data_IF_209726020323
#
_entry.id   IF_209726020323
#
_cell.length_a   1.000
_cell.length_b   1.000
_cell.length_c   1.000
_cell.angle_alpha   90.00
_cell.angle_beta   90.00
_cell.angle_gamma   90.00
#
_symmetry.space_group_name_H-M   'P 1'
#
loop_
_entity.id
_entity.type
_entity.pdbx_description
1 polymer ?
#
# COMPACT_ATOMS: atom_id res chain seq x y z
N UNK A 1 35.62 -2.54 2.13
CA UNK A 1 34.84 -1.10 2.52
C UNK A 1 35.08 -0.52 0.70
N UNK A 2 36.08 -0.30 0.20
CA UNK A 2 36.12 0.89 -1.09
C UNK A 2 35.43 -0.05 -2.35
N UNK A 3 36.00 -1.38 -2.33
CA UNK A 3 34.79 -2.01 -2.98
C UNK A 3 33.73 -2.55 -3.09
N UNK A 4 33.00 -2.70 -2.31
CA UNK A 4 31.83 -2.50 -1.65
C UNK A 4 31.11 -1.03 -1.91
N UNK A 5 31.53 -0.49 -1.52
CA UNK A 5 30.92 0.82 -2.33
C UNK A 5 30.97 1.16 -3.70
N UNK A 6 31.85 0.43 -4.43
CA UNK A 6 31.97 0.72 -5.73
C UNK A 6 30.50 -0.30 -6.19
N UNK A 7 30.75 -1.77 -5.81
CA UNK A 7 29.45 -2.23 -6.45
C UNK A 7 28.40 -1.80 -5.83
N UNK A 8 28.18 -1.20 -4.72
CA UNK A 8 26.44 -0.75 -4.36
C UNK A 8 26.32 0.99 -5.24
N UNK A 9 27.82 1.48 -5.38
CA UNK A 9 26.82 2.71 -6.74
C UNK A 9 26.91 2.15 -8.24
N UNK A 10 27.73 0.84 -8.20
CA UNK A 10 27.17 0.08 -9.73
C UNK A 10 25.61 -0.71 -9.63
N UNK A 11 25.05 -1.21 -8.82
CA UNK A 11 23.85 -1.57 -8.70
C UNK A 11 22.37 -0.41 -8.79
N UNK A 12 22.81 0.68 -7.75
CA UNK A 12 22.16 1.78 -7.80
C UNK A 12 22.18 2.50 -9.26
N UNK A 13 23.59 2.42 -9.53
CA UNK A 13 23.33 3.35 -11.56
C UNK A 13 22.60 2.45 -12.26
N UNK A 14 22.67 1.52 -12.24
CA UNK A 14 21.91 0.15 -12.81
C UNK A 14 20.45 0.49 -12.84
N UNK A 15 19.87 1.12 -11.41
CA UNK A 15 18.86 1.14 -11.23
C UNK A 15 17.95 2.29 -11.78
N UNK A 16 18.45 3.43 -11.42
CA UNK A 16 18.17 4.40 -11.97
C UNK A 16 18.26 4.25 -13.37
N UNK A 17 19.06 3.95 -13.86
CA UNK A 17 18.82 3.71 -15.43
C UNK A 17 17.93 2.82 -15.66
N UNK A 18 17.82 1.59 -15.41
CA UNK A 18 16.27 0.91 -15.33
C UNK A 18 14.82 1.54 -15.65
N UNK A 19 14.51 2.40 -14.08
CA UNK A 19 13.90 3.41 -14.11
C UNK A 19 13.46 4.60 -15.12
N UNK A 20 14.50 4.41 -15.71
CA UNK A 20 14.78 5.91 -16.34
C UNK A 20 13.96 5.21 -18.23
N UNK A 21 15.02 4.60 -18.91
CA UNK A 21 14.26 3.93 -19.60
C UNK A 21 12.90 3.18 -19.71
N UNK A 22 12.17 2.72 -18.29
CA UNK A 22 10.73 2.53 -18.73
C UNK A 22 10.01 3.40 -18.20
N UNK A 23 9.97 4.49 -18.34
CA UNK A 23 9.03 5.40 -18.08
C UNK A 23 7.78 5.22 -17.87
N UNK A 24 7.91 5.17 -16.51
CA UNK A 24 6.30 4.66 -15.49
C UNK A 24 5.46 5.51 -15.60
N UNK A 25 4.25 5.39 -16.20
CA UNK A 25 3.18 5.92 -16.53
C UNK A 25 2.17 5.81 -15.72
N UNK A 26 1.98 6.58 -14.40
CA UNK A 26 1.27 6.53 -13.14
C UNK A 26 0.35 5.74 -13.27
N UNK A 27 -0.75 5.52 -14.18
CA UNK A 27 -2.43 5.61 -14.34
C UNK A 27 -2.89 3.85 -13.66
N UNK A 28 -2.27 2.86 -13.77
CA UNK A 28 -1.99 1.70 -14.25
C UNK A 28 -1.59 0.39 -13.61
N UNK A 29 -0.83 0.55 -12.40
CA UNK A 29 0.05 0.21 -11.60
C UNK A 29 -0.63 -1.22 -10.49
N UNK A 30 0.10 -2.12 -10.00
CA UNK A 30 -0.66 -3.00 -9.30
C UNK A 30 0.21 -3.82 -8.72
N UNK A 31 1.62 -4.00 -8.81
CA UNK A 31 2.77 -4.02 -8.48
C UNK A 31 4.04 -4.25 -8.02
N UNK A 32 4.63 -3.92 -6.71
CA UNK A 32 5.57 -3.31 -6.34
C UNK A 32 6.97 -4.48 -5.75
N UNK A 33 7.85 -4.12 -6.25
CA UNK A 33 9.05 -5.27 -6.42
C UNK A 33 10.25 -4.05 -5.45
N UNK A 34 10.21 -5.48 -4.34
CA UNK A 34 11.79 -4.52 -3.37
C UNK A 34 12.58 -5.96 -3.40
N UNK A 35 13.64 -5.47 -3.18
CA UNK A 35 14.84 -6.85 -3.08
C UNK A 35 15.87 -6.52 -1.85
N UNK A 36 15.99 -6.84 -0.88
CA UNK A 36 17.16 -6.96 0.22
C UNK A 36 18.24 -7.70 -0.38
N UNK A 37 19.02 -6.82 -1.59
CA UNK A 37 20.46 -7.59 -1.62
C UNK A 37 21.77 -7.33 -0.87
N UNK A 38 22.27 -8.61 -0.23
CA UNK A 38 23.39 -8.42 1.11
C UNK A 38 24.78 -8.72 0.09
N UNK A 39 25.28 -7.90 0.47
CA UNK A 39 26.81 -7.49 -0.17
C UNK A 39 27.70 -8.48 0.34
N UNK A 40 27.65 -9.14 1.45
CA UNK A 40 27.78 -9.76 2.55
C UNK A 40 27.08 -10.10 4.17
N UNK A 41 27.70 -11.56 4.40
CA UNK A 41 26.92 -12.38 5.37
C UNK A 41 26.32 -11.02 6.47
N UNK A 42 26.71 -10.14 6.48
CA UNK A 42 26.32 -9.28 7.59
C UNK A 42 26.13 -7.74 7.18
N UNK A 43 25.70 -7.48 5.68
CA UNK A 43 25.51 -6.38 5.50
C UNK A 43 24.12 -6.35 4.56
N UNK A 44 23.24 -6.43 4.75
CA UNK A 44 21.96 -6.05 4.32
C UNK A 44 21.59 -4.66 4.28
N UNK A 45 21.26 -5.04 2.78
CA UNK A 45 20.53 -3.58 2.04
C UNK A 45 19.35 -3.48 1.63
N UNK A 46 18.62 -2.34 2.17
CA UNK A 46 17.04 -2.12 1.37
C UNK A 46 17.66 -1.76 0.30
N UNK A 47 16.80 -2.36 -0.91
CA UNK A 47 17.08 -1.39 -2.16
C UNK A 47 15.86 -1.61 -2.89
N UNK A 48 15.07 -0.97 -2.93
CA UNK A 48 13.53 -0.62 -3.77
C UNK A 48 14.28 -0.40 -5.11
N UNK A 49 13.51 -1.23 -5.49
CA UNK A 49 13.58 -1.30 -7.11
C UNK A 49 12.84 -0.08 -7.92
N UNK A 50 11.32 -0.78 -7.66
CA UNK A 50 10.26 0.47 -7.58
C UNK A 50 8.86 -0.13 -7.95
N UNK A 51 7.60 0.78 -8.47
CA UNK A 51 6.75 -0.06 -8.81
C UNK A 51 6.71 -0.60 -10.34
N UNK A 52 5.97 -1.65 -10.71
CA UNK A 52 6.26 -1.79 -12.10
C UNK A 52 4.84 -1.86 -12.72
N UNK A 53 5.24 -1.90 -13.70
CA UNK A 53 3.68 -2.05 -14.93
C UNK A 53 3.73 -3.43 -15.33
N UNK A 54 2.42 -4.14 -14.41
CA UNK A 54 2.19 -5.37 -14.81
C UNK A 54 1.03 -5.42 -15.91
N UNK A 55 0.96 -5.85 -17.59
CA UNK A 55 -0.16 -5.68 -18.43
C UNK A 55 -1.29 -6.20 -17.94
N UNK A 56 -1.32 -7.03 -17.06
CA UNK A 56 -2.06 -8.15 -16.37
C UNK A 56 -1.77 -9.18 -15.15
N UNK A 57 -2.44 -9.41 -14.43
CA UNK A 57 -2.06 -9.55 -12.56
C UNK A 57 -2.15 -11.42 -12.77
N UNK A 58 -2.20 -11.89 -14.00
CA UNK A 58 -1.88 -13.60 -14.11
C UNK A 58 -0.51 -13.61 -13.60
N UNK A 59 -0.48 -15.27 -13.03
CA UNK A 59 1.12 -15.65 -12.51
C UNK A 59 2.22 -15.40 -13.34
N UNK A 60 2.01 -15.70 -14.46
CA UNK A 60 2.99 -15.83 -15.68
C UNK A 60 4.08 -14.48 -15.87
N UNK A 61 2.45 -12.87 -16.06
CA UNK A 61 3.01 -11.97 -16.43
C UNK A 61 4.03 -11.76 -15.11
N UNK A 62 3.76 -11.85 -13.77
CA UNK A 62 4.53 -11.47 -12.25
C UNK A 62 5.69 -11.55 -12.23
N UNK A 63 5.67 -12.89 -12.65
CA UNK A 63 7.10 -13.71 -12.84
C UNK A 63 8.00 -13.14 -13.87
N UNK A 64 7.74 -13.02 -15.04
CA UNK A 64 8.08 -12.59 -15.98
C UNK A 64 8.66 -11.07 -15.70
N UNK A 65 7.81 -10.32 -15.39
CA UNK A 65 7.99 -8.72 -14.28
C UNK A 65 8.93 -8.79 -13.38
N UNK A 66 9.10 -9.86 -12.20
CA UNK A 66 9.96 -10.26 -11.31
C UNK A 66 11.58 -10.24 -11.96
N UNK A 67 11.38 -11.39 -13.02
CA UNK A 67 13.13 -11.53 -13.73
C UNK A 67 13.41 -10.66 -14.29
N UNK A 68 12.90 -9.45 -14.74
CA UNK A 68 13.05 -8.93 -16.03
C UNK A 68 13.54 -7.61 -15.41
N UNK A 69 13.28 -7.18 -14.04
CA UNK A 69 13.92 -6.21 -12.73
C UNK A 69 15.16 -6.66 -12.39
N UNK A 70 14.98 -8.16 -11.75
CA UNK A 70 16.59 -8.29 -11.45
C UNK A 70 17.60 -9.39 -12.66
N UNK A 71 17.40 -9.05 -13.47
CA UNK A 71 18.13 -9.70 -14.10
C UNK A 71 18.84 -8.65 -14.67
N UNK A 72 18.49 -6.93 -15.42
CA UNK A 72 18.94 -6.49 -15.87
C UNK A 72 20.18 -5.61 -14.43
N UNK A 73 19.71 -6.03 -13.26
CA UNK A 73 20.69 -5.93 -12.06
C UNK A 73 21.92 -6.27 -11.74
N UNK A 74 21.94 -7.57 -12.63
CA UNK A 74 23.07 -8.42 -12.16
C UNK A 74 23.17 -9.06 -11.31
N UNK A 75 21.92 -9.60 -10.55
CA UNK A 75 21.55 -10.10 -9.70
C UNK A 75 21.63 -11.59 -10.24
N UNK A 76 22.38 -12.44 -9.39
CA UNK A 76 22.29 -13.95 -9.66
C UNK A 76 21.25 -14.69 -8.86
N UNK A 77 19.88 -15.19 -10.03
CA UNK A 77 19.16 -16.09 -9.69
C UNK A 77 19.13 -16.93 -8.77
N UNK A 78 20.87 -17.64 -8.53
CA UNK A 78 20.81 -18.68 -7.57
C UNK A 78 21.16 -18.52 -6.58
N UNK A 79 21.33 -17.13 -6.22
CA UNK A 79 21.70 -16.51 -5.07
C UNK A 79 20.49 -15.76 -4.34
N UNK A 80 19.13 -16.18 -4.84
CA UNK A 80 18.06 -15.92 -3.96
C UNK A 80 17.67 -16.80 -2.72
N UNK A 81 17.48 -16.01 -1.33
CA UNK A 81 17.48 -16.47 -0.30
C UNK A 81 16.10 -16.84 0.35
N UNK A 82 15.45 -15.43 0.04
CA UNK A 82 14.05 -15.68 0.13
C UNK A 82 12.99 -14.80 -0.88
N UNK A 83 12.21 -15.26 -0.84
CA UNK A 83 11.00 -14.14 -1.27
C UNK A 83 9.64 -14.20 -0.60
N UNK A 84 9.14 -13.00 -0.78
CA UNK A 84 7.88 -12.76 0.45
C UNK A 84 6.87 -11.79 -0.60
N UNK A 85 6.07 -12.19 -0.45
CA UNK A 85 4.58 -12.01 -1.11
C UNK A 85 3.28 -11.73 -0.28
N UNK A 86 2.09 -10.90 -0.23
CA UNK A 86 1.27 -11.13 0.12
C UNK A 86 -0.11 -12.12 -0.52
N UNK A 87 -1.07 -12.45 0.78
CA UNK A 87 -1.94 -13.52 -0.10
C UNK A 87 -2.44 -13.67 -0.83
N UNK A 88 -2.34 -12.60 -1.92
CA UNK A 88 -3.31 -12.11 -3.20
C UNK A 88 -3.53 -13.66 -3.72
N UNK A 89 -4.74 -14.17 -4.68
CA UNK A 89 -4.83 -15.24 -5.42
C UNK A 89 -3.78 -15.93 -5.65
N UNK A 90 -3.02 -15.17 -6.43
CA UNK A 90 -1.72 -15.01 -7.81
C UNK A 90 -0.41 -15.92 -7.21
N UNK A 91 -0.64 -15.62 -6.05
CA UNK A 91 0.89 -15.26 -5.21
C UNK A 91 1.22 -16.52 -4.14
N UNK A 92 0.01 -17.56 -3.57
CA UNK A 92 0.91 -18.19 -2.84
C UNK A 92 0.05 -19.15 -3.79
N UNK A 93 0.56 -20.84 -4.11
CA UNK A 93 0.17 -21.71 -4.66
C UNK A 93 0.83 -23.23 -5.15
N UNK A 94 0.77 -24.11 -4.60
CA UNK A 94 1.69 -25.39 -4.56
C UNK A 94 1.43 -25.49 -5.99
N UNK A 95 0.52 -25.54 -6.71
CA UNK A 95 0.55 -26.17 -8.05
C UNK A 95 0.64 -25.11 -8.86
N UNK A 96 1.10 -23.39 -9.21
CA UNK A 96 1.55 -22.50 -9.94
C UNK A 96 1.08 -21.50 -9.25
N UNK A 97 1.18 -20.86 -7.81
CA UNK A 97 1.37 -19.66 -8.06
C UNK A 97 2.65 -18.69 -8.29
N UNK A 98 3.25 -17.75 -8.20
CA UNK A 98 4.33 -16.87 -7.99
C UNK A 98 5.56 -17.59 -7.22
N UNK A 99 4.84 -17.98 -6.05
CA UNK A 99 6.00 -18.49 -5.31
C UNK A 99 6.83 -19.46 -5.37
N UNK A 100 5.50 -20.56 -6.54
CA UNK A 100 6.12 -22.01 -6.82
C UNK A 100 6.70 -21.86 -8.29
N UNK A 101 6.24 -20.70 -8.57
CA UNK A 101 7.50 -21.04 -9.95
C UNK A 101 8.36 -20.63 -10.05
N UNK A 102 8.93 -18.98 -9.21
CA UNK A 102 9.52 -18.64 -8.35
C UNK A 102 11.11 -19.80 -7.76
N UNK A 103 10.41 -20.27 -6.74
CA UNK A 103 10.93 -21.37 -6.42
C UNK A 103 11.43 -22.43 -7.25
N UNK A 104 10.87 -22.74 -8.06
CA UNK A 104 11.64 -24.16 -8.76
C UNK A 104 12.66 -23.27 -9.80
N UNK A 105 12.55 -21.77 -10.06
CA UNK A 105 13.66 -20.72 -10.98
C UNK A 105 14.64 -20.67 -9.58
N UNK A 106 14.59 -20.69 -8.41
CA UNK A 106 14.86 -20.20 -7.09
C UNK A 106 14.79 -21.14 -5.88
N UNK A 107 15.47 -22.25 -6.44
CA UNK A 107 15.19 -23.47 -5.58
C UNK A 107 16.10 -23.09 -4.42
N UNK A 108 16.82 -22.54 -3.97
CA UNK A 108 17.24 -21.92 -2.77
C UNK A 108 16.18 -20.37 -1.77
N UNK A 109 15.53 -20.03 -2.09
CA UNK A 109 14.57 -19.09 -1.96
C UNK A 109 13.66 -19.83 -0.87
N UNK A 110 13.59 -19.61 0.00
CA UNK A 110 12.20 -19.82 1.13
C UNK A 110 10.91 -18.48 0.93
N UNK A 111 9.77 -19.34 0.74
CA UNK A 111 8.37 -18.31 0.32
C UNK A 111 8.53 -17.93 2.02
N UNK A 112 8.16 -16.79 2.07
CA UNK A 112 7.72 -16.23 3.34
C UNK A 112 6.26 -15.38 3.12
N UNK A 113 5.53 -15.44 3.71
CA UNK A 113 4.34 -14.36 4.25
C UNK A 113 4.97 -12.88 4.56
N UNK A 114 4.17 -12.07 3.72
CA UNK A 114 4.21 -10.76 3.69
C UNK A 114 3.94 -10.40 5.35
N UNK A 115 4.78 -9.87 6.15
CA UNK A 115 4.50 -10.02 7.67
C UNK A 115 3.44 -8.72 7.96
N UNK A 116 4.03 -7.98 7.27
CA UNK A 116 2.88 -6.30 7.21
C UNK A 116 1.27 -6.96 6.93
N UNK A 117 1.37 -7.70 5.75
CA UNK A 117 0.16 -8.42 5.57
C UNK A 117 -0.64 -9.21 6.74
N UNK A 118 0.28 -9.89 7.25
CA UNK A 118 -0.36 -11.19 8.35
C UNK A 118 -0.71 -10.10 9.28
N UNK A 119 0.20 -9.33 10.24
CA UNK A 119 -0.14 -7.95 10.96
C UNK A 119 -1.19 -7.70 10.89
N UNK A 120 -1.67 -7.37 9.56
CA UNK A 120 -2.60 -6.59 8.96
C UNK A 120 -4.32 -7.49 9.41
N UNK A 121 -4.10 -8.49 8.94
CA UNK A 121 -4.92 -10.01 8.74
C UNK A 121 -5.45 -9.96 10.69
N UNK A 122 -4.35 -9.97 11.33
CA UNK A 122 -4.60 -10.41 13.01
C UNK A 122 -5.02 -9.24 13.79
N UNK A 123 -4.43 -7.93 13.24
CA UNK A 123 -5.73 -7.01 13.91
C UNK A 123 -7.03 -7.21 13.16
N UNK A 124 -6.99 -7.05 11.66
CA UNK A 124 -8.58 -7.00 10.83
C UNK A 124 -9.43 -7.91 11.79
N UNK A 125 -9.25 -9.34 11.98
CA UNK A 125 -9.77 -10.35 13.08
C UNK A 125 -9.95 -10.11 14.13
N UNK A 126 -8.86 -9.75 14.90
CA UNK A 126 -9.32 -8.89 16.04
C UNK A 126 -10.25 -7.85 16.63
N UNK A 127 -9.91 -7.08 15.71
CA UNK A 127 -11.24 -5.74 15.70
C UNK A 127 -12.51 -6.10 14.99
N UNK A 128 -12.41 -7.07 14.75
CA UNK A 128 -14.04 -7.74 14.15
C UNK A 128 -14.60 -8.02 15.04
N UNK A 129 -13.85 -9.10 16.17
CA UNK A 129 -14.30 -9.80 17.24
C UNK A 129 -14.36 -9.12 18.52
N UNK A 130 -14.76 -8.05 18.19
CA UNK A 130 -14.47 -6.72 19.16
C UNK A 130 -15.95 -5.79 18.79
N UNK A 131 -17.36 -6.52 19.19
CA UNK A 131 -18.26 -5.52 18.89
C UNK A 131 -18.28 -4.19 19.01
N UNK A 132 -17.39 -3.83 20.08
CA UNK A 132 -17.27 -2.33 20.60
C UNK A 132 -16.30 -1.29 19.74
N UNK A 133 -15.34 -2.21 19.12
CA UNK A 133 -14.19 -1.68 18.02
C UNK A 133 -15.12 -1.75 16.68
N UNK A 134 -15.60 -3.04 16.60
CA UNK A 134 -16.35 -3.15 15.44
C UNK A 134 -17.48 -1.99 15.13
N UNK A 135 -18.40 -1.65 15.79
CA UNK A 135 -19.53 -0.48 15.56
C UNK A 135 -18.26 0.87 15.59
N UNK A 136 -17.79 0.78 15.78
CA UNK A 136 -16.48 2.20 16.57
C UNK A 136 -16.50 2.71 14.86
N UNK A 137 -15.71 1.25 14.35
CA UNK A 137 -15.05 1.70 12.59
C UNK A 137 -16.25 2.00 11.76
N UNK A 138 -17.32 1.06 12.07
CA UNK A 138 -18.19 1.31 11.03
C UNK A 138 -19.13 2.71 11.41
N UNK A 139 -19.50 3.42 12.40
CA UNK A 139 -19.72 4.66 12.68
C UNK A 139 -18.98 5.48 11.66
N UNK A 140 -17.36 5.00 12.27
CA UNK A 140 -16.36 6.27 11.58
C UNK A 140 -16.34 6.67 10.15
N UNK A 141 -16.40 5.21 9.72
CA UNK A 141 -16.73 4.92 8.42
C UNK A 141 -17.96 5.67 7.34
N UNK A 142 -19.34 5.39 8.09
CA UNK A 142 -20.87 5.89 8.03
C UNK A 142 -20.43 7.45 7.71
N UNK A 143 -19.82 7.77 8.82
CA UNK A 143 -19.39 9.41 9.14
C UNK A 143 -18.61 9.91 7.68
N UNK A 144 -17.39 9.53 7.59
CA UNK A 144 -17.05 9.98 6.84
C UNK A 144 -17.06 9.70 5.21
N UNK A 145 -18.48 8.55 5.39
CA UNK A 145 -18.67 8.36 3.48
C UNK A 145 -20.00 8.78 3.69
N UNK A 146 -20.83 9.35 4.59
CA UNK A 146 -21.69 10.18 4.12
C UNK A 146 -21.36 11.61 3.48
N UNK A 147 -20.52 12.34 4.51
CA UNK A 147 -19.58 13.57 4.45
C UNK A 147 -18.87 13.72 2.75
N UNK A 148 -18.42 12.44 2.52
CA UNK A 148 -17.40 12.20 0.92
C UNK A 148 -18.34 12.09 -0.61
N UNK A 149 -19.11 10.88 0.05
CA UNK A 149 -20.56 10.78 -1.14
C UNK A 149 -20.95 12.00 -1.67
N UNK A 150 -21.00 13.17 -0.99
CA UNK A 150 -21.82 14.64 -1.81
C UNK A 150 -20.78 15.74 -1.73
N UNK A 151 -20.37 16.07 -3.14
CA UNK A 151 -19.81 17.24 -3.18
C UNK A 151 -20.41 18.34 -2.39
N UNK A 152 -21.42 18.50 -2.51
CA UNK A 152 -22.18 19.84 -1.53
C UNK A 152 -21.71 19.99 -0.03
N UNK A 153 -21.78 18.81 0.77
CA UNK A 153 -21.15 18.03 2.10
C UNK A 153 -20.04 18.59 2.10
N UNK A 154 -19.36 18.22 1.22
CA UNK A 154 -17.77 18.75 0.90
C UNK A 154 -17.36 19.64 0.94
N UNK A 155 -17.85 20.68 0.23
CA UNK A 155 -17.72 22.32 0.36
C UNK A 155 -17.99 22.74 1.61
N UNK A 156 -19.32 22.35 2.19
CA UNK A 156 -19.66 23.20 3.23
C UNK A 156 -18.62 22.92 4.55
N UNK A 157 -18.05 21.44 4.48
CA UNK A 157 -17.31 21.08 5.58
C UNK A 157 -15.66 21.99 5.29
N UNK A 158 -15.51 22.48 3.84
CA UNK A 158 -14.18 23.07 3.95
C UNK A 158 -14.48 24.47 4.06
N UNK A 159 -15.71 25.41 3.91
CA UNK A 159 -15.95 26.45 4.21
C UNK A 159 -16.32 26.43 5.53
N UNK A 160 -16.36 25.81 6.61
CA UNK A 160 -16.53 25.65 7.97
C UNK A 160 -15.04 25.73 8.48
N UNK A 161 -14.15 25.04 7.98
CA UNK A 161 -13.02 25.03 8.31
C UNK A 161 -11.90 26.14 7.63
N UNK A 162 -12.44 26.40 6.91
CA UNK A 162 -11.33 27.95 6.64
C UNK A 162 -11.64 28.68 7.38
N UNK A 163 -13.06 29.44 8.00
CA UNK A 163 -13.32 30.11 9.06
C UNK A 163 -12.99 30.09 10.12
N UNK A 164 -11.88 29.06 10.75
CA UNK A 164 -12.14 28.45 11.87
C UNK A 164 -10.60 27.91 11.80
N UNK A 165 -10.06 27.48 11.10
CA UNK A 165 -8.41 27.13 11.55
C UNK A 165 -7.57 27.24 10.48
N UNK A 166 -8.00 28.02 9.63
CA UNK A 166 -7.18 29.12 8.67
C UNK A 166 -5.97 28.01 7.56
N UNK A 167 -6.48 26.65 7.77
CA UNK A 167 -6.03 25.70 6.85
C UNK A 167 -7.09 24.50 7.02
N UNK A 168 -7.24 23.56 5.92
CA UNK A 168 -8.30 22.46 5.48
C UNK A 168 -7.06 21.40 5.76
N UNK A 169 -7.71 20.72 6.02
CA UNK A 169 -7.08 19.05 6.16
C UNK A 169 -8.17 18.15 5.48
N UNK A 170 -8.03 17.57 4.46
CA UNK A 170 -8.67 16.58 3.22
C UNK A 170 -9.11 15.31 4.74
N UNK A 171 -10.35 15.01 4.30
CA UNK A 171 -11.04 13.70 5.17
C UNK A 171 -10.81 12.97 4.08
N UNK A 172 -10.14 11.79 4.65
CA UNK A 172 -9.39 10.75 3.69
C UNK A 172 -10.46 9.57 4.35
N UNK A 173 -10.70 9.24 3.00
CA UNK A 173 -11.61 7.66 2.90
C UNK A 173 -10.89 6.92 3.83
N UNK A 174 -12.09 5.79 5.02
CA UNK A 174 -11.37 4.90 5.24
C UNK A 174 -11.19 3.71 4.64
N UNK A 175 -9.76 2.98 4.59
CA UNK A 175 -9.22 2.11 4.31
C UNK A 175 -10.07 0.75 4.25
N UNK A 176 -10.75 0.42 3.24
CA UNK A 176 -11.29 -1.32 3.89
C UNK A 176 -9.83 -2.32 4.20
N UNK A 177 -9.13 -2.48 3.36
CA UNK A 177 -7.76 -3.44 3.49
C UNK A 177 -6.63 -3.29 4.00
N UNK A 178 -6.86 -2.06 4.58
CA UNK A 178 -5.04 -1.59 4.96
C UNK A 178 -5.61 -1.44 6.35
N UNK A 179 -5.42 -1.67 7.41
CA UNK A 179 -5.66 -1.16 8.54
C UNK A 179 -4.59 0.12 8.76
N UNK A 180 -3.46 0.13 8.65
CA UNK A 180 -2.45 1.01 8.89
C UNK A 180 -2.98 2.05 8.27
N UNK A 181 -3.75 2.55 6.76
CA UNK A 181 -4.59 3.39 6.32
C UNK A 181 -4.97 4.24 7.03
N UNK A 182 -5.82 3.83 8.02
CA UNK A 182 -7.21 4.36 8.97
C UNK A 182 -6.34 4.90 9.53
N UNK A 183 -5.73 4.63 10.59
CA UNK A 183 -4.94 5.85 11.41
C UNK A 183 -5.33 7.19 10.75
N UNK A 184 -4.73 7.73 9.39
CA UNK A 184 -4.93 9.07 8.86
C UNK A 184 -6.15 9.51 8.60
N UNK A 185 -7.19 8.22 8.72
CA UNK A 185 -8.58 8.66 8.01
C UNK A 185 -9.21 9.04 9.81
N UNK A 186 -8.83 8.10 10.64
CA UNK A 186 -9.58 8.17 12.43
C UNK A 186 -9.12 10.11 12.66
N UNK A 187 -7.27 10.33 12.40
CA UNK A 187 -6.97 11.36 12.10
C UNK A 187 -7.27 12.47 11.86
N UNK A 188 -7.86 12.71 10.96
CA UNK A 188 -8.57 13.77 9.95
C UNK A 188 -10.00 13.83 10.66
N UNK A 189 -10.54 12.89 10.86
CA UNK A 189 -12.05 12.85 11.37
C UNK A 189 -11.94 13.78 12.90
N UNK A 190 -10.85 13.70 13.82
CA UNK A 190 -10.60 13.92 14.89
C UNK A 190 -10.61 15.34 14.75
N UNK A 191 -9.74 15.78 13.95
CA UNK A 191 -9.25 17.19 14.16
C UNK A 191 -10.44 18.05 13.02
N UNK A 192 -11.30 16.93 12.38
CA UNK A 192 -12.58 17.22 12.20
C UNK A 192 -13.33 17.10 13.14
N UNK A 193 -13.96 16.96 14.31
CA UNK A 193 -14.76 15.96 14.75
C UNK A 193 -15.81 17.10 15.44
N UNK A 194 -15.29 18.38 15.81
CA UNK A 194 -15.90 19.30 16.33
C UNK A 194 -16.54 20.26 15.34
N UNK A 195 -16.38 20.27 14.27
CA UNK A 195 -16.62 20.78 13.12
C UNK A 195 -17.74 20.42 12.01
N UNK A 196 -17.29 19.08 12.14
CA UNK A 196 -18.29 18.05 11.57
C UNK A 196 -19.49 18.06 12.61
N UNK A 197 -19.63 17.77 13.37
CA UNK A 197 -20.83 18.50 14.59
C UNK A 197 -21.96 19.46 13.54
N UNK A 198 -20.82 20.54 13.41
CA UNK A 198 -21.56 21.54 12.59
C UNK A 198 -22.41 20.89 11.43
N UNK A 199 -22.10 20.17 10.62
CA UNK A 199 -22.28 19.57 9.48
C UNK A 199 -23.66 19.08 9.80
N UNK A 200 -23.70 18.39 11.00
CA UNK A 200 -24.99 17.49 11.13
C UNK A 200 -25.66 18.47 11.54
N UNK A 201 -25.62 19.65 12.31
CA UNK A 201 -26.05 20.38 13.25
C UNK A 201 -26.80 21.53 11.34
N UNK A 202 -26.18 22.05 10.68
CA UNK A 202 -26.45 22.30 9.38
C UNK A 202 -27.39 22.00 8.63
N UNK A 203 -26.86 20.32 8.11
CA UNK A 203 -28.06 19.61 7.71
C UNK A 203 -29.53 19.84 8.09
N UNK A 204 -29.97 19.23 9.44
CA UNK A 204 -30.62 19.22 10.22
C UNK A 204 -31.41 20.72 10.06
N UNK A 205 -30.61 21.38 10.37
CA UNK A 205 -31.56 22.59 10.01
C UNK A 205 -31.99 23.43 8.78
N UNK A 206 -31.67 22.50 7.91
CA UNK A 206 -31.69 22.72 6.46
C UNK A 206 -32.47 21.77 5.50
N UNK A 207 -33.03 20.52 6.45
CA UNK A 207 -33.09 19.65 5.68
C UNK A 207 -35.20 19.72 5.43
N UNK A 208 -35.49 20.37 6.39
CA UNK A 208 -37.08 21.07 6.65
C UNK A 208 -37.13 22.03 5.14
N UNK A 209 -36.03 22.10 4.32
CA UNK A 209 -36.61 22.93 3.00
C UNK A 209 -36.27 21.98 1.51
N UNK A 210 -36.28 20.81 1.88
CA UNK A 210 -36.45 19.39 0.91
C UNK A 210 -37.08 18.74 0.68
N UNK A 211 -38.26 18.77 1.82
CA UNK A 211 -39.52 18.10 1.27
C UNK A 211 -40.34 18.31 0.67
#
# INVERSE_FOLDING_TARGET
>A
MREMCKEENALKNRLEQYNDETKLHWSKYDAATCIFPSLTENDIRDLTFGLYGISAQNVLTIVEAICDVITPCGLDIINGRDQSYDEASNMPGIYGGVSTIILNQYSKAIYIYCVAHCLDLVVHDLTDQCASISNCIFCVKDIIDFIRRSPKRLIILKEILYQILLSYTNLTALCSTRWTLRAESYGSLLKTYEQGKGIFAYIKKNAVSFS
#
